data_IF_322192764898
#
_entry.id   IF_322192764898
#
_cell.length_a   1.000
_cell.length_b   1.000
_cell.length_c   1.000
_cell.angle_alpha   90.00
_cell.angle_beta   90.00
_cell.angle_gamma   90.00
#
_symmetry.space_group_name_H-M   'P 1'
#
loop_
_entity.id
_entity.type
_entity.pdbx_description
1 polymer ?
#
# COMPACT_ATOMS: atom_id res chain seq x y z
N UNK A 1 8.24 2.28 25.61
CA UNK A 1 7.35 1.70 23.88
C UNK A 1 7.93 0.50 23.24
N UNK A 2 6.85 -0.16 23.03
CA UNK A 2 7.46 -1.64 22.40
C UNK A 2 6.47 -1.98 21.34
N UNK A 3 7.08 -2.75 20.16
CA UNK A 3 6.91 -3.27 18.94
C UNK A 3 6.88 -2.12 17.59
N UNK A 4 5.77 -1.49 17.41
CA UNK A 4 5.67 -0.10 16.44
C UNK A 4 4.77 1.10 17.00
N UNK A 5 5.71 1.89 17.22
CA UNK A 5 5.87 3.69 17.89
C UNK A 5 4.91 4.68 16.96
N UNK A 6 4.52 3.75 15.84
CA UNK A 6 4.12 4.63 14.50
C UNK A 6 2.16 4.69 14.79
N UNK A 7 1.39 5.79 14.35
CA UNK A 7 0.19 5.78 14.44
C UNK A 7 -0.51 3.99 13.34
N UNK A 8 -2.01 3.70 14.42
CA UNK A 8 -2.93 2.78 14.39
C UNK A 8 -3.34 3.19 13.17
N UNK A 9 -3.53 2.41 12.05
CA UNK A 9 -4.25 3.08 10.87
C UNK A 9 -5.49 1.92 10.31
N UNK A 10 -5.73 0.65 11.38
CA UNK A 10 -6.45 -0.65 10.95
C UNK A 10 -7.95 -0.31 11.62
N UNK A 11 -8.79 -0.31 10.54
CA UNK A 11 -10.09 0.33 10.39
C UNK A 11 -10.99 -1.62 10.64
N UNK A 12 -11.98 -1.92 11.74
CA UNK A 12 -12.35 -3.21 11.73
C UNK A 12 -13.70 -3.08 11.07
N UNK A 13 -14.20 -1.48 11.46
CA UNK A 13 -15.62 -1.01 11.05
C UNK A 13 -15.56 -0.48 9.53
N UNK A 14 -14.77 -0.24 8.49
CA UNK A 14 -14.48 0.93 7.74
C UNK A 14 -14.47 0.00 6.81
N UNK A 15 -14.99 -0.09 5.34
CA UNK A 15 -14.32 -1.05 4.16
C UNK A 15 -13.78 0.23 3.17
N UNK A 16 -12.58 0.62 3.73
CA UNK A 16 -11.08 1.42 3.13
C UNK A 16 -10.13 0.68 2.45
N UNK A 17 -9.84 0.91 1.18
CA UNK A 17 -8.46 0.25 0.64
C UNK A 17 -7.74 1.23 1.09
N UNK A 18 -6.35 1.13 1.87
CA UNK A 18 -5.21 2.09 1.32
C UNK A 18 -4.43 1.57 0.07
N UNK A 19 -3.81 2.38 -0.90
CA UNK A 19 -3.09 1.81 -2.38
C UNK A 19 -1.76 2.77 -2.01
N UNK A 20 -0.59 1.82 -2.72
CA UNK A 20 0.40 2.37 -2.87
C UNK A 20 1.30 1.88 -3.83
N UNK A 21 1.86 2.74 -4.68
CA UNK A 21 2.08 2.39 -6.24
C UNK A 21 3.68 2.47 -6.12
N UNK A 22 4.15 1.79 -6.80
CA UNK A 22 5.97 1.84 -7.06
C UNK A 22 6.15 2.73 -7.72
N UNK A 23 7.63 3.35 -7.63
CA UNK A 23 8.17 4.64 -8.10
C UNK A 23 9.11 4.33 -8.99
N UNK A 24 9.66 2.88 -8.65
CA UNK A 24 10.55 2.23 -9.30
C UNK A 24 9.99 1.00 -9.91
N UNK A 25 11.39 0.58 -10.93
CA UNK A 25 11.24 -0.52 -11.08
C UNK A 25 10.91 -2.04 -9.83
N UNK A 26 10.05 -3.06 -10.39
CA UNK A 26 10.03 -4.16 -9.30
C UNK A 26 11.19 -4.44 -8.86
N UNK A 27 12.34 -4.63 -9.71
CA UNK A 27 13.90 -5.39 -9.48
C UNK A 27 14.35 -4.35 -8.88
N UNK A 28 13.85 -3.22 -8.38
CA UNK A 28 14.81 -1.96 -7.81
C UNK A 28 14.45 -2.47 -5.78
N UNK A 29 12.73 -3.10 -5.95
CA UNK A 29 12.85 -2.70 -4.40
C UNK A 29 13.20 -4.70 -3.62
N UNK A 30 13.98 -4.51 -2.83
CA UNK A 30 13.99 -5.79 -1.80
C UNK A 30 13.47 -6.49 -1.86
N UNK A 31 13.84 -7.54 -1.98
CA UNK A 31 12.52 -8.85 -1.18
C UNK A 31 12.61 -8.75 -0.48
N UNK A 32 13.34 -8.53 0.58
CA UNK A 32 12.61 -7.94 2.53
C UNK A 32 12.14 -6.87 2.46
N UNK A 33 11.76 -5.97 1.60
CA UNK A 33 10.96 -4.82 1.83
C UNK A 33 9.96 -4.94 2.40
N UNK A 34 9.04 -6.03 2.34
CA UNK A 34 8.00 -6.33 3.03
C UNK A 34 7.45 -7.66 3.83
N UNK A 35 9.15 -7.97 3.65
CA UNK A 35 9.10 -9.41 4.89
C UNK A 35 9.01 -8.97 6.26
N UNK A 36 8.34 -9.27 7.07
CA UNK A 36 8.24 -9.35 9.05
C UNK A 36 9.49 -9.46 9.30
N UNK A 37 9.77 -8.42 10.32
CA UNK A 37 10.90 -8.49 11.01
C UNK A 37 10.62 -9.65 11.82
N UNK A 38 10.62 -10.69 12.00
CA UNK A 38 10.34 -11.74 13.35
C UNK A 38 11.62 -11.45 14.18
N UNK A 39 12.08 -10.32 14.49
CA UNK A 39 12.96 -10.24 15.69
C UNK A 39 11.90 -9.76 16.85
N UNK A 40 12.39 -10.97 18.23
CA UNK A 40 12.25 -10.65 19.14
C UNK A 40 11.80 -9.38 20.01
N UNK A 41 12.86 -8.51 19.57
CA UNK A 41 12.94 -7.05 20.10
C UNK A 41 11.90 -5.97 19.82
N UNK A 42 11.49 -5.47 20.62
CA UNK A 42 10.05 -4.58 20.59
C UNK A 42 11.00 -3.29 20.12
N UNK A 43 11.62 -3.06 19.54
CA UNK A 43 12.34 -1.74 18.87
C UNK A 43 12.67 -1.57 17.65
N UNK A 44 11.86 -2.92 16.92
CA UNK A 44 12.49 -3.24 15.35
C UNK A 44 10.83 -2.83 14.36
N UNK A 45 11.28 -2.00 13.81
CA UNK A 45 10.22 -1.82 12.79
C UNK A 45 9.40 -3.25 12.11
N UNK A 46 7.84 -3.09 11.95
CA UNK A 46 7.64 -4.15 11.17
C UNK A 46 7.99 -4.78 9.88
N UNK A 47 8.30 -4.17 9.18
CA UNK A 47 9.18 -4.26 7.78
C UNK A 47 9.48 -3.02 7.38
N UNK A 48 10.29 -2.53 6.32
CA UNK A 48 10.83 -1.23 5.48
C UNK A 48 10.35 -0.64 5.59
N UNK A 49 8.91 -1.16 4.50
CA UNK A 49 7.71 -0.44 4.46
C UNK A 49 6.84 0.15 5.31
N UNK A 50 6.54 -0.24 6.43
CA UNK A 50 6.09 -0.01 7.42
C UNK A 50 6.94 1.38 8.43
N UNK A 51 8.36 1.13 8.53
CA UNK A 51 9.25 2.51 8.69
C UNK A 51 9.20 3.27 7.91
N UNK A 52 9.60 3.31 6.43
CA UNK A 52 9.08 3.99 4.98
C UNK A 52 7.62 4.72 5.53
N UNK A 53 6.64 4.49 5.45
CA UNK A 53 5.64 5.13 5.97
C UNK A 53 5.07 5.88 7.13
N UNK A 54 5.86 5.26 8.01
CA UNK A 54 5.93 5.75 9.48
C UNK A 54 4.88 5.42 10.34
N UNK A 55 4.34 4.04 10.23
CA UNK A 55 3.04 3.60 10.90
C UNK A 55 4.10 1.82 11.52
N UNK A 56 2.72 1.47 12.40
CA UNK A 56 3.36 0.23 13.48
C UNK A 56 3.94 -0.66 12.58
N UNK A 57 2.29 -1.17 12.48
CA UNK A 57 1.50 -3.08 12.01
C UNK A 57 0.39 -2.42 10.54
N UNK A 58 0.20 -3.46 10.73
CA UNK A 58 -0.59 -4.11 9.26
C UNK A 58 -0.82 -5.68 9.63
N UNK A 59 -1.69 -6.20 9.09
CA UNK A 59 -2.62 -7.50 8.85
C UNK A 59 -2.14 -7.78 7.88
N UNK A 60 -1.51 -9.13 7.74
CA UNK A 60 -1.11 -9.64 6.49
C UNK A 60 -2.29 -10.34 5.54
N UNK A 61 -3.67 -10.85 6.53
CA UNK A 61 -4.45 -11.03 5.57
C UNK A 61 -5.26 -10.18 4.92
N UNK A 62 -4.91 -8.81 5.24
CA UNK A 62 -5.72 -7.86 4.42
C UNK A 62 -4.95 -7.41 3.70
N UNK A 63 -3.56 -7.94 3.02
CA UNK A 63 -2.90 -7.13 1.88
C UNK A 63 -3.03 -8.00 0.32
N UNK A 64 -3.45 -6.95 0.01
CA UNK A 64 -2.90 -7.25 -1.56
C UNK A 64 -1.68 -7.01 -2.32
N UNK A 65 -0.98 -7.87 -3.38
CA UNK A 65 0.00 -7.05 -4.17
C UNK A 65 -0.39 -7.79 -5.15
N UNK A 66 -0.17 -6.71 -6.37
CA UNK A 66 0.13 -6.98 -7.99
C UNK A 66 1.66 -6.43 -8.73
N UNK A 67 1.92 -7.03 -9.52
CA UNK A 67 3.05 -6.76 -10.55
C UNK A 67 2.40 -6.79 -12.07
N UNK A 68 3.56 -6.03 -12.55
CA UNK A 68 3.03 -6.40 -13.85
C UNK A 68 3.80 -7.16 -14.45
N UNK A 69 3.12 -7.93 -16.01
CA UNK A 69 4.21 -8.33 -16.43
C UNK A 69 5.75 -8.20 -16.80
N UNK A 70 6.60 -9.25 -16.50
CA UNK A 70 7.85 -8.84 -16.73
C UNK A 70 8.47 -7.81 -16.31
N UNK A 71 8.20 -7.20 -15.04
CA UNK A 71 8.57 -6.14 -14.18
C UNK A 71 8.97 -4.43 -14.83
N UNK A 72 7.65 -4.61 -16.28
CA UNK A 72 7.87 -3.20 -16.78
C UNK A 72 6.74 -2.77 -16.46
N UNK A 73 6.67 -0.88 -16.34
CA UNK A 73 5.47 -0.03 -15.76
C UNK A 73 4.59 -0.65 -16.62
N UNK A 74 3.54 -0.81 -16.52
CA UNK A 74 1.92 -0.60 -16.84
C UNK A 74 0.63 -0.06 -16.16
N UNK A 75 -0.24 0.30 -17.18
CA UNK A 75 -1.12 0.87 -16.60
C UNK A 75 -1.89 0.80 -15.25
N UNK A 76 -1.81 1.82 -14.50
CA UNK A 76 -2.56 1.51 -13.03
C UNK A 76 -3.83 0.85 -13.39
N UNK A 77 -4.73 0.98 -14.42
CA UNK A 77 -6.07 -0.25 -14.63
C UNK A 77 -5.57 -1.24 -14.45
N UNK A 78 -4.74 -2.01 -15.22
CA UNK A 78 -4.30 -3.32 -15.31
C UNK A 78 -3.57 -4.15 -13.98
N UNK A 79 -3.04 -3.31 -13.00
CA UNK A 79 -2.61 -3.49 -11.69
C UNK A 79 -4.03 -3.57 -11.21
N UNK A 80 -4.82 -3.15 -11.08
CA UNK A 80 -6.38 -2.78 -9.84
C UNK A 80 -6.83 -3.45 -10.23
N UNK A 81 -6.76 -3.94 -11.43
CA UNK A 81 -8.45 -4.76 -12.09
C UNK A 81 -8.20 -6.03 -11.59
N UNK A 82 -7.50 -7.18 -11.39
CA UNK A 82 -7.38 -8.27 -10.98
C UNK A 82 -7.84 -8.23 -8.96
N UNK A 83 -7.73 -7.17 -8.14
CA UNK A 83 -7.95 -6.65 -7.06
C UNK A 83 -9.23 -7.08 -6.31
N UNK A 84 -8.98 -7.53 -5.41
CA UNK A 84 -10.37 -8.21 -4.43
C UNK A 84 -11.00 -6.29 -4.63
N UNK A 85 -12.59 -6.78 -4.64
CA UNK A 85 -13.25 -5.56 -4.92
C UNK A 85 -13.03 -4.31 -5.60
N UNK A 86 -12.19 -4.46 -6.55
CA UNK A 86 -11.37 -3.33 -7.45
C UNK A 86 -12.57 -2.57 -8.21
N UNK A 87 -13.78 -3.35 -8.27
CA UNK A 87 -14.59 -2.76 -9.42
C UNK A 87 -15.55 -1.64 -8.78
N UNK A 88 -15.65 -1.41 -7.36
CA UNK A 88 -15.65 -0.52 -6.05
C UNK A 88 -14.82 0.61 -6.15
N UNK A 89 -13.42 0.88 -5.89
CA UNK A 89 -12.42 1.49 -6.33
C UNK A 89 -11.36 1.91 -7.37
N UNK A 90 -11.97 1.16 -8.22
CA UNK A 90 -11.03 1.37 -9.72
C UNK A 90 -10.58 2.72 -10.12
N UNK A 91 -12.00 2.74 -10.46
CA UNK A 91 -12.07 4.52 -11.24
C UNK A 91 -12.04 5.74 -10.63
N UNK A 92 -11.86 5.36 -9.22
CA UNK A 92 -11.91 6.72 -8.42
C UNK A 92 -10.39 6.79 -7.72
N UNK A 93 -9.67 5.70 -7.79
CA UNK A 93 -8.54 5.50 -7.84
C UNK A 93 -7.49 5.77 -9.41
N UNK A 94 -7.75 5.42 -9.92
CA UNK A 94 -7.76 5.92 -11.59
C UNK A 94 -7.70 7.34 -11.71
N UNK A 95 -8.76 7.91 -11.78
CA UNK A 95 -8.66 9.35 -11.89
C UNK A 95 -7.98 10.29 -10.71
N UNK A 96 -7.77 9.80 -9.67
CA UNK A 96 -6.57 10.34 -8.74
C UNK A 96 -4.68 10.11 -9.06
N UNK A 97 -4.79 8.91 -9.74
CA UNK A 97 -3.52 9.05 -10.40
C UNK A 97 -3.25 9.42 -11.14
N UNK A 98 -4.55 10.32 -12.13
CA UNK A 98 -3.89 10.95 -13.60
C UNK A 98 -4.22 11.94 -13.02
N UNK A 99 -4.84 12.85 -12.42
CA UNK A 99 -4.42 13.90 -11.08
C UNK A 99 -3.36 14.14 -10.76
N UNK A 100 -2.51 13.35 -9.80
CA UNK A 100 -1.18 13.16 -9.75
C UNK A 100 0.28 12.62 -10.54
N UNK A 101 -0.56 12.74 -11.78
CA UNK A 101 0.14 12.47 -13.10
C UNK A 101 0.92 11.14 -13.06
N UNK A 102 0.20 9.97 -12.30
CA UNK A 102 1.11 8.62 -11.79
C UNK A 102 -0.06 7.67 -13.23
N UNK A 103 1.05 7.52 -14.40
CA UNK A 103 0.35 7.18 -15.00
C UNK A 103 0.75 5.68 -15.20
N UNK A 104 1.98 5.12 -14.67
CA UNK A 104 1.99 3.36 -14.56
C UNK A 104 2.69 3.38 -13.40
N UNK A 105 3.13 1.70 -13.32
CA UNK A 105 3.51 1.52 -11.79
C UNK A 105 3.77 -0.14 -12.82
N UNK A 106 5.31 -0.51 -11.75
CA UNK A 106 5.76 -1.45 -12.28
C UNK A 106 4.80 -2.81 -10.63
N UNK A 107 4.77 -1.75 -9.72
CA UNK A 107 4.16 -2.72 -8.71
C UNK A 107 2.93 -1.82 -7.98
N UNK A 108 1.93 -2.63 -7.32
CA UNK A 108 1.04 -2.55 -6.41
C UNK A 108 0.52 -3.02 -5.82
N UNK A 109 0.99 -2.33 -4.42
CA UNK A 109 0.52 -2.93 -2.59
C UNK A 109 -0.69 -1.82 -2.29
N UNK A 110 -1.70 -3.16 -1.71
CA UNK A 110 -3.07 -2.20 -0.96
C UNK A 110 -2.83 -3.36 0.23
N UNK A 111 -3.46 -2.16 1.43
CA UNK A 111 -4.13 -2.47 2.37
C UNK A 111 -5.17 -2.20 2.75
N UNK A 112 -6.24 -3.37 3.21
CA UNK A 112 -8.01 -3.24 3.24
C UNK A 112 -7.86 -3.21 4.70
N UNK A 113 -9.26 -2.78 5.11
CA UNK A 113 -9.46 -2.41 6.59
C UNK A 113 -8.47 -1.21 6.85
N UNK A 114 -7.48 -0.43 6.04
CA UNK A 114 -6.60 0.51 6.92
C UNK A 114 -6.49 1.81 6.31
N UNK A 115 -6.52 2.79 6.80
CA UNK A 115 -7.22 3.93 6.56
C UNK A 115 -5.44 5.05 6.73
N UNK A 116 -4.60 4.72 5.85
CA UNK A 116 -3.42 5.98 5.99
C UNK A 116 -3.90 6.92 5.89
N UNK A 117 -2.94 7.43 6.69
CA UNK A 117 -2.90 9.30 7.04
C UNK A 117 -1.77 10.02 6.35
N UNK A 118 -1.41 10.38 5.57
CA UNK A 118 -0.28 11.20 5.35
C UNK A 118 0.01 12.45 5.66
N UNK A 119 -1.14 12.81 6.44
CA UNK A 119 -1.38 14.15 7.58
C UNK A 119 -0.77 13.45 8.67
N UNK A 120 -1.00 12.54 9.01
CA UNK A 120 -0.28 12.33 10.54
C UNK A 120 0.62 11.84 10.67
N UNK A 121 1.19 11.22 9.63
CA UNK A 121 2.98 10.49 9.49
C UNK A 121 3.34 11.76 8.62
N UNK A 122 3.08 12.61 8.06
CA UNK A 122 3.90 13.98 6.67
C UNK A 122 4.52 12.96 5.86
N UNK A 123 4.37 11.65 5.84
CA UNK A 123 4.76 11.14 4.32
C UNK A 123 3.84 10.37 3.48
N UNK A 124 4.09 10.90 1.98
CA UNK A 124 3.17 10.30 1.35
C UNK A 124 4.18 9.20 0.17
N UNK A 125 5.00 9.63 0.53
CA UNK A 125 6.46 8.84 -0.83
C UNK A 125 8.00 8.16 -0.24
N UNK A 126 8.07 7.46 -0.44
CA UNK A 126 9.38 6.56 -0.01
C UNK A 126 10.30 6.35 -1.41
N UNK A 127 11.22 6.36 -0.78
CA UNK A 127 12.68 5.43 -2.36
C UNK A 127 11.48 4.54 -3.32
N UNK A 128 10.89 3.83 -2.26
CA UNK A 128 10.33 2.94 -3.56
C UNK A 128 8.58 2.94 -3.86
N UNK A 129 7.77 3.75 -2.93
CA UNK A 129 6.39 3.18 -2.83
C UNK A 129 5.98 5.11 -2.98
N UNK A 130 4.93 5.20 -3.33
CA UNK A 130 4.12 6.27 -3.70
C UNK A 130 2.89 6.04 -2.47
N UNK A 131 2.25 6.37 -1.92
CA UNK A 131 0.84 6.46 -1.43
C UNK A 131 -0.24 7.21 -2.55
N UNK A 132 -1.33 6.20 -3.23
CA UNK A 132 -1.90 6.85 -4.21
C UNK A 132 -3.26 7.36 -2.97
N UNK A 133 -3.69 6.57 -2.41
CA UNK A 133 -5.10 7.50 -1.76
C UNK A 133 -5.51 6.35 -0.69
N UNK A 134 -6.79 6.49 -0.12
CA UNK A 134 -7.09 5.72 0.43
C UNK A 134 -9.09 5.95 -0.17
N UNK A 135 -9.33 4.54 -0.54
CA UNK A 135 -11.02 4.47 -1.48
C UNK A 135 -11.79 3.51 -0.53
N UNK A 136 -13.20 3.81 -0.83
CA UNK A 136 -14.29 2.67 0.07
C UNK A 136 -14.13 1.65 -1.14
N UNK A 137 -14.32 0.95 -0.50
CA UNK A 137 -15.05 -0.65 -1.26
C UNK A 137 -15.94 -1.48 -1.19
N UNK A 138 -16.84 -2.03 -1.84
CA UNK A 138 -17.67 -2.72 -1.61
C UNK A 138 -17.65 -4.24 -0.88
N UNK A 139 -17.91 -4.68 -0.61
CA UNK A 139 -17.80 -6.16 -0.44
C UNK A 139 -19.34 -6.80 -1.11
N UNK A 140 -18.65 -8.11 -1.59
CA UNK A 140 -19.65 -8.81 -2.31
C UNK A 140 -20.52 -9.28 -1.49
N UNK A 141 -22.17 -8.61 -1.39
CA UNK A 141 -22.95 -9.41 -0.71
C UNK A 141 -23.20 -11.10 -1.34
#
# INVERSE_FOLDING_TARGET
MGRYDGPHFSTENEDVVSIWVATCPLTEIPDEYFEDNHDENDDTPFNQFSSDFGFGYYDHDLVEANRSENSKATSLTELLQPMSYSQSFLAKATQLADSLQIKESSYIFILYNFKYCQKTTGISESKYMRFLGVFPYVRAS
#
